data_IF_431165062298
#
_entry.id   IF_431165062298
#
_cell.length_a   1.000
_cell.length_b   1.000
_cell.length_c   1.000
_cell.angle_alpha   90.00
_cell.angle_beta   90.00
_cell.angle_gamma   90.00
#
_symmetry.space_group_name_H-M   'P 1'
#
loop_
_entity.id
_entity.type
_entity.pdbx_description
1 polymer ?
#
# COMPACT_ATOMS: atom_id res chain seq x y z
N UNK A 1 29.16 -2.43 -13.62
CA UNK A 1 27.95 -2.92 -14.33
C UNK A 1 26.71 -2.10 -13.38
N UNK A 2 25.88 -1.16 -14.08
CA UNK A 2 24.82 -0.92 -12.85
C UNK A 2 24.00 -1.84 -12.70
N UNK A 3 23.34 -2.06 -11.54
CA UNK A 3 22.38 -3.18 -11.25
C UNK A 3 21.20 -3.04 -11.77
N UNK A 4 20.29 -4.39 -12.36
CA UNK A 4 18.95 -4.41 -12.17
C UNK A 4 17.67 -4.64 -11.38
N UNK A 5 17.30 -3.88 -11.03
CA UNK A 5 16.02 -3.91 -10.06
C UNK A 5 14.79 -4.41 -10.73
N UNK A 6 13.90 -5.34 -10.38
CA UNK A 6 12.43 -5.37 -10.71
C UNK A 6 11.76 -4.87 -10.07
N UNK A 7 10.57 -4.21 -10.41
CA UNK A 7 9.82 -3.73 -9.47
C UNK A 7 8.30 -3.41 -10.01
N UNK A 8 7.38 -4.80 -9.23
CA UNK A 8 6.52 -5.16 -9.55
C UNK A 8 5.29 -3.89 -9.61
N UNK A 9 4.47 -4.21 -10.35
CA UNK A 9 3.18 -3.44 -10.58
C UNK A 9 3.34 -1.69 -10.33
N UNK A 10 4.09 -1.36 -11.51
CA UNK A 10 4.16 -0.18 -12.05
C UNK A 10 3.11 1.09 -12.01
N UNK A 11 2.19 0.94 -11.90
CA UNK A 11 0.93 1.85 -11.99
C UNK A 11 0.65 2.32 -10.65
N UNK A 12 0.92 1.09 -9.68
CA UNK A 12 0.96 1.35 -7.84
C UNK A 12 1.59 2.45 -7.47
N UNK A 13 1.39 3.53 -6.38
CA UNK A 13 1.69 4.45 -5.21
C UNK A 13 2.81 3.92 -4.96
N UNK A 14 3.30 2.88 -4.60
CA UNK A 14 4.56 2.78 -3.91
C UNK A 14 5.03 2.33 -4.88
N UNK A 15 4.97 1.53 -5.77
CA UNK A 15 5.51 1.14 -6.74
C UNK A 15 6.52 1.82 -7.69
N UNK A 16 5.87 3.40 -7.83
CA UNK A 16 6.31 4.66 -8.72
C UNK A 16 6.96 5.08 -8.20
N UNK A 17 7.45 5.42 -6.79
CA UNK A 17 8.04 5.95 -5.65
C UNK A 17 9.32 4.87 -5.69
N UNK A 18 9.35 3.65 -5.55
CA UNK A 18 10.37 2.69 -5.56
C UNK A 18 11.16 2.83 -6.88
N UNK A 19 10.04 3.34 -8.49
CA UNK A 19 10.98 2.96 -9.19
C UNK A 19 11.47 4.24 -9.62
N UNK A 20 10.83 5.74 -9.26
CA UNK A 20 11.81 7.28 -9.13
C UNK A 20 12.95 6.90 -8.01
N UNK A 21 12.51 6.58 -7.26
CA UNK A 21 14.17 6.40 -6.50
C UNK A 21 15.42 5.47 -6.56
N UNK A 22 15.22 4.61 -7.14
CA UNK A 22 15.69 3.51 -7.99
C UNK A 22 16.90 4.52 -9.24
N UNK A 23 15.60 5.05 -10.36
CA UNK A 23 16.45 5.58 -11.14
C UNK A 23 17.25 6.67 -10.52
N UNK A 24 16.90 7.51 -9.73
CA UNK A 24 17.85 8.75 -8.80
C UNK A 24 19.21 7.97 -8.11
N UNK A 25 19.09 6.75 -8.09
CA UNK A 25 20.14 6.32 -7.35
C UNK A 25 21.11 5.18 -8.60
N UNK A 26 20.38 5.38 -9.29
CA UNK A 26 21.69 4.82 -11.18
C UNK A 26 21.30 3.33 -11.07
N UNK A 27 20.35 3.00 -11.06
CA UNK A 27 19.45 1.19 -10.89
C UNK A 27 19.44 1.69 -12.50
N UNK A 28 19.36 0.16 -12.66
CA UNK A 28 18.45 -0.28 -14.32
C UNK A 28 17.34 -0.63 -13.60
N UNK A 29 16.10 -0.27 -14.21
CA UNK A 29 14.96 -0.35 -13.40
C UNK A 29 13.87 -1.28 -14.69
N UNK A 30 13.45 -2.09 -13.96
CA UNK A 30 12.26 -3.18 -14.63
C UNK A 30 11.14 -3.15 -14.02
N UNK A 31 10.24 -3.13 -14.75
CA UNK A 31 8.38 -2.59 -13.96
C UNK A 31 7.90 -3.96 -14.59
N UNK A 32 6.90 -4.14 -13.99
CA UNK A 32 5.37 -5.15 -15.04
C UNK A 32 4.45 -4.12 -14.55
N UNK A 33 3.51 -4.01 -15.83
CA UNK A 33 2.38 -3.60 -15.92
C UNK A 33 1.71 -5.00 -16.35
N UNK A 34 0.00 -4.50 -16.12
CA UNK A 34 -0.88 -5.75 -16.79
C UNK A 34 -1.37 -5.23 -17.84
N UNK A 35 -1.22 -3.76 -19.06
CA UNK A 35 -1.33 -3.44 -20.08
C UNK A 35 -0.07 -2.84 -20.29
N UNK A 36 0.74 -2.93 -21.15
CA UNK A 36 1.94 -2.06 -21.70
C UNK A 36 0.77 -0.56 -22.29
N UNK A 37 -0.02 -0.09 -22.52
CA UNK A 37 -0.67 0.79 -22.71
C UNK A 37 -0.41 2.08 -21.53
N UNK A 38 -0.62 1.38 -20.47
CA UNK A 38 0.17 2.52 -19.40
C UNK A 38 1.17 2.97 -19.40
N UNK A 39 1.98 2.46 -19.86
CA UNK A 39 3.97 2.94 -19.97
C UNK A 39 3.87 4.12 -20.02
N UNK A 40 3.10 5.25 -20.97
CA UNK A 40 3.61 6.07 -21.36
C UNK A 40 3.25 6.98 -20.15
N UNK A 41 1.92 6.94 -19.12
CA UNK A 41 1.55 7.53 -17.84
C UNK A 41 2.10 7.39 -16.51
N UNK A 42 2.90 5.93 -17.15
CA UNK A 42 3.78 5.66 -15.48
C UNK A 42 5.09 6.27 -16.31
N UNK A 43 5.65 6.45 -17.09
CA UNK A 43 7.23 6.93 -17.01
C UNK A 43 6.82 8.87 -17.19
N UNK A 44 5.91 9.46 -17.51
CA UNK A 44 5.03 10.92 -17.28
C UNK A 44 5.62 11.16 -15.76
N UNK A 45 4.57 9.91 -15.02
CA UNK A 45 4.41 10.20 -13.05
C UNK A 45 5.90 9.89 -12.98
N UNK A 46 6.33 9.01 -12.97
CA UNK A 46 7.91 8.46 -12.82
C UNK A 46 9.26 9.94 -12.82
N UNK A 47 8.78 10.52 -13.81
CA UNK A 47 9.83 11.75 -14.41
C UNK A 47 9.75 12.79 -13.25
N UNK A 48 8.57 13.09 -13.02
CA UNK A 48 8.03 14.00 -12.20
C UNK A 48 9.01 14.26 -10.91
N UNK A 49 9.45 12.82 -10.43
CA UNK A 49 10.17 12.11 -9.28
C UNK A 49 11.28 12.17 -9.82
N UNK A 50 12.15 11.87 -11.08
CA UNK A 50 13.26 10.90 -10.73
C UNK A 50 13.94 11.51 -12.03
N UNK A 51 13.06 12.14 -13.05
CA UNK A 51 14.33 12.82 -13.68
C UNK A 51 13.83 12.02 -15.16
N UNK A 52 15.41 11.75 -15.81
CA UNK A 52 15.38 10.91 -17.26
C UNK A 52 14.93 9.74 -17.04
N UNK A 53 13.75 9.00 -18.00
CA UNK A 53 13.40 7.51 -17.98
C UNK A 53 14.21 6.59 -18.58
N UNK A 54 15.02 6.90 -19.38
CA UNK A 54 15.95 5.77 -19.90
C UNK A 54 16.54 4.75 -19.75
N UNK A 55 16.36 4.73 -18.09
CA UNK A 55 16.86 3.49 -17.98
C UNK A 55 15.80 2.77 -17.11
N UNK A 56 14.60 2.92 -17.45
CA UNK A 56 13.27 2.21 -17.31
C UNK A 56 12.71 1.55 -18.41
N UNK A 57 12.57 0.16 -18.39
CA UNK A 57 11.74 -0.68 -19.11
C UNK A 57 10.51 -1.19 -18.90
N UNK A 58 9.72 -1.75 -19.33
CA UNK A 58 8.38 -2.36 -18.80
C UNK A 58 7.89 -3.95 -19.26
N UNK A 59 7.59 -4.64 -18.65
CA UNK A 59 7.27 -5.95 -18.90
C UNK A 59 5.57 -6.04 -18.81
N UNK A 60 4.86 -6.89 -19.52
CA UNK A 60 3.60 -7.53 -19.35
C UNK A 60 3.65 -8.46 -18.19
N UNK A 61 2.95 -8.09 -17.36
CA UNK A 61 2.63 -9.70 -16.16
C UNK A 61 1.48 -9.14 -15.40
N UNK A 62 0.82 -10.37 -15.13
CA UNK A 62 -0.88 -10.02 -14.21
C UNK A 62 -0.56 -11.07 -12.79
N UNK A 63 -0.63 -10.80 -11.79
CA UNK A 63 -0.51 -11.83 -10.71
C UNK A 63 -1.68 -12.49 -11.16
N UNK A 64 -2.37 -12.88 -11.33
CA UNK A 64 -3.28 -13.90 -11.85
C UNK A 64 -2.55 -15.10 -13.05
N UNK A 65 -1.65 -14.85 -13.51
CA UNK A 65 -1.18 -15.20 -15.10
C UNK A 65 0.00 -15.98 -14.66
N UNK A 66 0.83 -16.94 -15.38
CA UNK A 66 2.00 -17.45 -15.29
C UNK A 66 2.66 -16.67 -16.16
N UNK A 67 2.30 -15.74 -17.37
CA UNK A 67 2.92 -15.29 -18.18
C UNK A 67 3.62 -14.30 -18.03
N UNK A 68 4.83 -13.57 -18.29
CA UNK A 68 5.21 -12.92 -18.36
C UNK A 68 6.39 -12.55 -17.50
N UNK A 69 6.38 -13.19 -16.27
CA UNK A 69 7.36 -13.30 -15.14
C UNK A 69 8.87 -13.39 -15.81
N UNK A 70 9.31 -15.11 -16.07
CA UNK A 70 10.17 -15.30 -16.34
C UNK A 70 10.87 -13.66 -17.03
N UNK A 71 10.40 -13.43 -18.19
CA UNK A 71 11.26 -12.45 -18.98
C UNK A 71 11.58 -11.05 -18.14
N UNK A 72 10.18 -10.84 -17.16
CA UNK A 72 10.35 -9.54 -16.45
C UNK A 72 11.51 -9.79 -15.38
N UNK A 73 12.12 -10.77 -15.14
CA UNK A 73 13.14 -11.66 -14.13
C UNK A 73 14.40 -11.55 -14.00
N UNK A 74 14.14 -11.76 -15.91
CA UNK A 74 15.88 -12.30 -16.28
C UNK A 74 17.06 -11.42 -16.29
N UNK A 75 18.15 -11.84 -16.06
CA UNK A 75 18.98 -10.71 -15.65
C UNK A 75 19.06 -9.65 -14.39
N UNK A 76 18.05 -9.89 -13.77
CA UNK A 76 17.54 -8.56 -12.54
C UNK A 76 18.47 -9.64 -11.03
N UNK A 77 19.32 -8.42 -10.48
CA UNK A 77 19.93 -8.52 -9.29
C UNK A 77 19.20 -8.69 -8.09
N UNK A 78 18.14 -7.93 -8.62
CA UNK A 78 17.07 -7.52 -7.19
C UNK A 78 15.54 -7.84 -7.66
N UNK A 79 14.59 -7.88 -6.57
CA UNK A 79 13.10 -7.72 -7.04
C UNK A 79 12.49 -7.06 -6.16
N UNK A 80 12.01 -5.82 -6.60
CA UNK A 80 10.94 -5.30 -5.01
C UNK A 80 9.08 -6.05 -5.64
N UNK A 81 8.67 -6.68 -5.06
CA UNK A 81 7.93 -6.99 -5.35
C UNK A 81 6.70 -6.08 -3.89
N UNK A 82 5.93 -5.28 -5.09
CA UNK A 82 5.54 -4.31 -4.51
C UNK A 82 3.81 -4.43 -4.79
N UNK A 83 3.64 -5.11 -6.08
CA UNK A 83 2.58 -5.52 -6.61
C UNK A 83 1.42 -6.37 -5.99
N UNK A 84 0.39 -6.00 -5.65
CA UNK A 84 -0.82 -6.40 -4.87
C UNK A 84 -1.84 -6.01 -5.38
N UNK A 85 -2.72 -6.81 -5.53
CA UNK A 85 -4.18 -6.97 -5.47
C UNK A 85 -4.87 -5.69 -4.92
N UNK A 86 -5.51 -4.64 -5.28
CA UNK A 86 -6.23 -3.43 -4.73
C UNK A 86 -7.29 -3.00 -5.13
N UNK A 87 -8.96 -3.34 -4.88
CA UNK A 87 -9.52 -2.66 -5.49
C UNK A 87 -10.50 -3.48 -5.73
N UNK A 88 -11.26 -3.76 -7.01
CA UNK A 88 -12.35 -5.08 -7.19
C UNK A 88 -13.61 -5.02 -5.83
N UNK A 89 -14.44 -5.59 -6.63
CA UNK A 89 -15.67 -5.73 -6.27
C UNK A 89 -15.95 -7.02 -5.02
N UNK A 90 -15.13 -6.93 -4.08
CA UNK A 90 -15.42 -7.45 -3.08
C UNK A 90 -16.55 -7.91 -2.22
N UNK A 91 -17.15 -7.43 -2.44
CA UNK A 91 -19.06 -7.07 -2.23
C UNK A 91 -19.22 -8.76 -2.61
N UNK A 92 -19.32 -9.18 -4.03
CA UNK A 92 -19.43 -10.85 -4.21
C UNK A 92 -19.06 -12.21 -4.07
N UNK A 93 -17.48 -11.89 -3.56
CA UNK A 93 -16.56 -12.38 -2.97
C UNK A 93 -15.22 -11.90 -2.07
N UNK A 94 -15.39 -12.06 -0.86
CA UNK A 94 -14.49 -11.96 0.20
C UNK A 94 -13.43 -12.41 -0.72
N UNK A 95 -12.79 -13.85 -0.93
CA UNK A 95 -11.85 -14.15 -1.35
C UNK A 95 -11.35 -13.85 -2.60
N UNK A 96 -11.94 -13.09 -3.53
CA UNK A 96 -11.26 -12.38 -4.65
C UNK A 96 -10.46 -11.79 -4.62
N UNK A 97 -9.71 -11.21 -3.02
CA UNK A 97 -8.03 -10.51 -3.23
C UNK A 97 -6.97 -12.04 -2.87
N UNK A 98 -7.80 -12.98 -1.97
CA UNK A 98 -6.65 -13.58 -1.63
C UNK A 98 -6.08 -15.11 -2.14
N UNK A 99 -6.56 -15.52 -3.45
CA UNK A 99 -5.91 -16.24 -4.46
C UNK A 99 -5.02 -14.91 -5.04
N UNK A 100 -5.37 -14.46 -6.03
CA UNK A 100 -4.34 -13.24 -6.66
C UNK A 100 -2.83 -12.92 -5.74
N UNK A 101 -3.53 -12.14 -4.31
CA UNK A 101 -2.24 -12.15 -3.83
C UNK A 101 -1.35 -12.69 -3.07
N UNK A 102 -1.88 -14.09 -2.72
CA UNK A 102 -1.06 -15.36 -2.57
C UNK A 102 -0.32 -16.20 -3.98
N UNK A 103 -1.35 -16.20 -4.53
CA UNK A 103 -0.47 -17.00 -5.70
C UNK A 103 0.36 -16.29 -6.62
N UNK A 104 -0.52 -15.26 -6.50
CA UNK A 104 0.73 -14.02 -7.64
C UNK A 104 1.78 -13.57 -7.04
N UNK A 105 2.10 -13.97 -5.18
CA UNK A 105 3.43 -14.00 -4.69
C UNK A 105 4.36 -15.01 -5.23
N UNK A 106 3.20 -16.05 -5.16
CA UNK A 106 4.54 -17.66 -5.15
C UNK A 106 4.88 -17.32 -6.76
N UNK A 107 4.14 -16.86 -8.01
CA UNK A 107 4.34 -17.02 -9.24
C UNK A 107 5.96 -15.89 -9.35
N UNK A 108 5.97 -14.80 -8.42
CA UNK A 108 6.66 -13.90 -8.66
C UNK A 108 8.62 -14.35 -8.17
N UNK A 109 7.60 -15.07 -6.52
CA UNK A 109 9.18 -16.04 -5.76
C UNK A 109 9.75 -16.96 -7.02
N UNK A 110 9.13 -17.34 -7.57
CA UNK A 110 8.91 -18.76 -8.41
C UNK A 110 10.00 -18.50 -9.73
N UNK A 111 9.40 -17.27 -10.15
CA UNK A 111 10.77 -16.97 -11.24
C UNK A 111 11.68 -16.30 -10.34
N UNK A 112 11.87 -15.74 -9.16
CA UNK A 112 13.19 -15.11 -8.74
C UNK A 112 13.80 -15.83 -8.47
N UNK A 113 13.25 -17.21 -7.76
CA UNK A 113 14.27 -18.03 -7.85
C UNK A 113 15.06 -18.55 -8.62
N UNK A 114 14.35 -18.81 -9.71
CA UNK A 114 14.52 -19.17 -10.97
C UNK A 114 15.69 -18.87 -11.94
N UNK A 115 15.23 -17.48 -11.81
CA UNK A 115 16.32 -16.62 -12.24
C UNK A 115 17.94 -16.08 -11.31
N UNK A 116 18.29 -16.65 -10.05
CA UNK A 116 18.87 -16.71 -9.36
C UNK A 116 19.09 -15.29 -8.64
N UNK A 117 18.04 -14.39 -8.70
CA UNK A 117 17.57 -13.29 -8.40
C UNK A 117 18.21 -13.25 -6.97
N UNK A 118 19.33 -12.07 -6.30
CA UNK A 118 19.98 -12.23 -5.23
C UNK A 118 18.90 -11.89 -3.70
N UNK A 119 17.52 -10.94 -3.83
CA UNK A 119 17.31 -10.96 -3.07
C UNK A 119 15.78 -10.60 -3.42
N UNK A 120 14.50 -11.03 -3.13
CA UNK A 120 13.06 -10.34 -3.34
C UNK A 120 12.80 -9.60 -1.80
N UNK A 121 12.05 -8.12 -2.29
CA UNK A 121 11.80 -7.20 -0.95
C UNK A 121 10.14 -7.34 -0.99
N UNK A 122 9.31 -7.89 -0.53
CA UNK A 122 7.98 -7.79 -0.86
C UNK A 122 6.84 -7.12 0.51
N UNK A 123 6.50 -6.20 -0.03
CA UNK A 123 5.65 -5.07 0.50
C UNK A 123 4.45 -6.10 0.68
N UNK A 124 4.41 -6.26 2.20
CA UNK A 124 3.26 -7.01 2.90
C UNK A 124 2.45 -6.03 3.85
N UNK A 125 1.81 -5.87 5.16
CA UNK A 125 1.18 -4.78 5.77
C UNK A 125 1.42 -4.81 7.16
N UNK A 126 1.55 -4.07 8.25
CA UNK A 126 1.67 -4.47 9.51
C UNK A 126 0.41 -4.90 10.15
N UNK A 127 -0.61 -5.38 9.29
CA UNK A 127 -2.15 -6.17 9.53
C UNK A 127 -1.55 -7.35 9.74
N UNK A 128 -0.37 -8.02 9.03
CA UNK A 128 0.36 -9.39 9.00
C UNK A 128 1.06 -9.32 10.81
N UNK A 129 1.58 -8.51 11.01
CA UNK A 129 1.87 -8.69 12.88
C UNK A 129 1.20 -8.00 13.72
N UNK A 130 -0.37 -8.23 13.45
CA UNK A 130 -1.45 -7.70 14.37
C UNK A 130 -1.20 -8.73 15.45
N UNK A 131 -1.47 -8.97 16.62
CA UNK A 131 -1.89 -9.58 17.60
C UNK A 131 -3.19 -9.72 17.74
N UNK A 132 -3.64 -10.99 18.78
CA UNK A 132 -4.97 -10.83 19.00
C UNK A 132 -5.72 -9.70 19.13
N UNK A 133 -7.12 -9.32 19.48
CA UNK A 133 -8.23 -8.20 19.95
C UNK A 133 -7.91 -8.45 21.28
N UNK A 134 -7.78 -7.65 21.94
CA UNK A 134 -7.67 -7.65 23.42
C UNK A 134 -6.38 -7.91 24.03
N UNK A 135 -5.27 -7.78 23.46
CA UNK A 135 -3.44 -8.46 23.56
C UNK A 135 -3.18 -6.67 24.25
N UNK A 136 -2.66 -6.91 25.07
CA UNK A 136 -2.28 -4.78 25.22
C UNK A 136 -0.80 -5.29 24.62
N UNK A 137 -0.65 -6.36 23.92
CA UNK A 137 0.71 -6.95 23.75
C UNK A 137 1.14 -5.81 22.25
N UNK A 138 2.89 -5.30 22.10
CA UNK A 138 3.50 -4.38 20.79
C UNK A 138 3.34 -5.25 19.61
N UNK A 139 2.62 -4.75 18.77
CA UNK A 139 2.92 -5.46 17.05
C UNK A 139 4.20 -5.76 17.06
N UNK A 140 5.26 -6.63 17.02
CA UNK A 140 6.76 -6.48 16.97
C UNK A 140 6.43 -7.54 15.29
N UNK A 141 7.88 -7.51 15.20
CA UNK A 141 8.27 -8.59 13.60
C UNK A 141 8.27 -10.26 14.04
N UNK A 142 8.16 -10.23 15.45
CA UNK A 142 7.64 -11.50 15.94
C UNK A 142 6.42 -12.11 15.83
N UNK A 143 5.74 -11.01 15.55
CA UNK A 143 3.77 -11.54 15.98
C UNK A 143 3.51 -11.60 14.36
N UNK A 144 2.90 -13.00 14.40
CA UNK A 144 2.34 -13.12 13.11
C UNK A 144 0.71 -12.84 13.40
N UNK A 145 -0.32 -12.46 12.69
CA UNK A 145 -1.78 -12.36 12.68
C UNK A 145 -2.37 -14.14 12.26
N UNK A 146 -3.19 -14.16 13.10
CA UNK A 146 -4.04 -15.15 12.78
C UNK A 146 -5.19 -14.63 11.09
N UNK A 147 -4.98 -15.92 10.11
CA UNK A 147 -5.48 -15.38 8.90
C UNK A 147 -7.00 -15.41 9.52
N UNK A 148 -7.65 -16.49 10.47
CA UNK A 148 -9.07 -16.97 10.60
C UNK A 148 -9.73 -15.74 10.96
N UNK A 149 -9.10 -15.33 12.06
CA UNK A 149 -9.80 -14.08 12.63
C UNK A 149 -10.66 -13.26 11.64
N UNK A 150 -11.92 -12.95 12.37
CA UNK A 150 -12.82 -12.58 11.06
C UNK A 150 -13.53 -11.29 11.11
N UNK A 151 -12.37 -10.52 12.17
CA UNK A 151 -12.37 -9.52 12.56
C UNK A 151 -11.58 -8.75 11.57
N UNK A 152 -11.34 -9.41 10.29
CA UNK A 152 -9.76 -9.19 9.10
C UNK A 152 -10.92 -8.82 8.33
N UNK A 153 -10.69 -7.92 7.58
CA UNK A 153 -11.22 -7.80 5.62
C UNK A 153 -10.96 -8.60 5.09
N UNK A 154 -11.46 -9.04 3.70
CA UNK A 154 -10.48 -9.65 2.70
C UNK A 154 -9.23 -8.97 1.85
N UNK A 155 -9.11 -7.65 2.38
CA UNK A 155 -7.57 -7.12 2.04
C UNK A 155 -6.56 -7.67 2.91
N UNK A 156 -6.59 -7.51 4.48
CA UNK A 156 -6.06 -7.56 5.61
C UNK A 156 -5.32 -8.90 5.12
N UNK A 157 -6.69 -10.18 5.06
CA UNK A 157 -6.25 -11.61 5.03
C UNK A 157 -5.75 -12.04 4.16
N UNK A 158 -6.10 -11.44 2.84
CA UNK A 158 -4.91 -11.22 1.58
C UNK A 158 -3.51 -11.40 1.71
N UNK A 159 -3.00 -10.28 2.72
CA UNK A 159 -2.07 -9.46 2.82
C UNK A 159 -1.11 -11.07 3.84
N UNK A 160 -2.09 -11.04 4.96
CA UNK A 160 -1.53 -12.09 6.14
C UNK A 160 -1.47 -13.21 5.53
N UNK A 161 -2.16 -13.76 4.70
CA UNK A 161 -1.42 -15.31 3.67
C UNK A 161 -0.49 -14.82 3.01
N UNK A 162 -0.77 -14.20 1.81
CA UNK A 162 0.56 -13.62 1.02
C UNK A 162 1.57 -13.93 1.61
N UNK A 163 2.18 -13.08 2.36
CA UNK A 163 3.21 -13.03 3.67
C UNK A 163 3.51 -14.56 3.80
N UNK A 164 2.34 -15.46 4.68
CA UNK A 164 2.65 -16.69 5.28
C UNK A 164 3.24 -17.55 3.91
N UNK A 165 2.76 -17.60 2.72
CA UNK A 165 2.81 -18.40 1.67
C UNK A 165 4.03 -18.10 1.24
N UNK A 166 4.86 -16.37 1.29
CA UNK A 166 6.28 -16.13 0.88
C UNK A 166 7.08 -17.07 1.46
N UNK A 167 6.92 -17.17 3.06
CA UNK A 167 7.97 -17.50 4.64
C UNK A 167 8.17 -18.66 3.48
N UNK A 168 7.02 -20.28 3.62
CA UNK A 168 6.44 -20.99 3.44
C UNK A 168 7.12 -21.55 1.91
N UNK A 169 7.22 -20.75 0.85
CA UNK A 169 8.11 -21.41 -0.13
C UNK A 169 9.45 -21.27 0.18
N UNK A 170 10.21 -19.93 0.73
CA UNK A 170 11.31 -19.68 1.14
C UNK A 170 11.52 -20.87 2.18
N UNK A 171 11.12 -21.34 3.14
CA UNK A 171 11.77 -22.38 3.75
C UNK A 171 11.99 -23.23 3.08
N UNK A 172 11.28 -24.12 2.14
CA UNK A 172 11.35 -25.16 1.38
C UNK A 172 12.50 -25.03 -0.13
N UNK A 173 13.13 -23.44 0.27
CA UNK A 173 13.97 -23.56 -1.29
C UNK A 173 15.21 -23.27 -0.87
N UNK A 174 16.02 -24.00 -1.82
CA UNK A 174 17.92 -24.56 -1.46
C UNK A 174 17.95 -23.26 -2.58
N UNK A 175 18.42 -22.47 -2.75
CA UNK A 175 18.95 -21.47 -3.50
C UNK A 175 19.33 -20.33 -2.95
N UNK A 176 20.25 -19.45 -3.71
CA UNK A 176 21.07 -18.37 -2.94
C UNK A 176 19.59 -17.03 -2.45
N UNK A 177 18.89 -17.20 -3.22
CA UNK A 177 17.70 -16.24 -2.97
C UNK A 177 17.57 -15.87 -2.21
N UNK A 178 17.22 -15.02 -1.19
CA UNK A 178 17.03 -14.45 0.40
C UNK A 178 15.31 -13.61 0.03
N UNK A 179 14.70 -13.29 0.82
CA UNK A 179 13.32 -12.82 1.25
C UNK A 179 13.63 -12.13 1.97
N UNK A 180 13.12 -10.81 2.35
CA UNK A 180 12.83 -9.27 2.95
C UNK A 180 11.54 -9.32 3.18
N UNK A 181 10.31 -8.94 3.71
CA UNK A 181 9.42 -8.42 4.14
C UNK A 181 9.31 -7.18 4.65
N UNK A 182 8.07 -6.33 3.98
CA UNK A 182 8.16 -4.80 4.58
C UNK A 182 6.86 -4.37 5.10
N UNK A 183 6.83 -4.15 6.24
CA UNK A 183 5.36 -4.15 6.88
C UNK A 183 4.80 -2.92 7.11
N UNK A 184 4.42 -2.33 5.85
CA UNK A 184 3.98 -0.48 6.30
C UNK A 184 2.60 -1.02 6.76
N UNK A 185 2.53 0.47 7.44
CA UNK A 185 1.75 1.29 7.66
C UNK A 185 0.56 1.44 7.17
N UNK A 186 -0.01 3.10 7.88
CA UNK A 186 -1.00 3.42 6.38
C UNK A 186 -0.01 4.15 5.78
N UNK A 187 0.18 4.17 4.43
CA UNK A 187 1.07 5.24 3.37
C UNK A 187 0.39 6.31 3.11
N UNK A 188 0.95 7.37 3.09
CA UNK A 188 0.40 8.41 2.61
C UNK A 188 2.04 9.07 1.83
N UNK A 189 1.70 10.59 1.95
CA UNK A 189 2.59 11.67 1.01
C UNK A 189 2.75 11.70 -0.33
N UNK A 190 3.29 12.26 -1.11
CA UNK A 190 2.97 12.69 -2.31
C UNK A 190 2.25 11.64 -3.21
N UNK A 191 1.24 12.25 -4.58
CA UNK A 191 1.44 10.91 -5.14
C UNK A 191 1.57 11.45 -6.56
N UNK A 192 1.52 10.51 -7.86
CA UNK A 192 2.79 10.46 -8.90
C UNK A 192 1.49 10.72 -10.23
N UNK A 193 0.04 9.99 -9.48
CA UNK A 193 -0.76 10.02 -10.55
C UNK A 193 -2.12 10.26 -9.71
N UNK A 194 -3.35 10.65 -10.69
CA UNK A 194 -4.65 10.54 -9.93
C UNK A 194 -5.06 8.97 -10.09
N UNK A 195 -4.54 7.80 -9.97
CA UNK A 195 -5.08 6.95 -9.73
C UNK A 195 -4.84 6.29 -8.06
N UNK A 196 -5.04 6.88 -6.81
CA UNK A 196 -4.34 6.74 -5.95
C UNK A 196 -5.19 5.43 -4.70
N UNK A 197 -5.31 4.18 -5.27
CA UNK A 197 -5.90 3.39 -3.95
C UNK A 197 -5.73 3.14 -2.64
N UNK A 198 -6.21 2.78 -1.63
CA UNK A 198 -5.84 2.74 -0.70
C UNK A 198 -5.49 3.45 0.74
N UNK A 199 -4.79 3.55 1.62
CA UNK A 199 -4.83 4.50 2.42
C UNK A 199 -4.89 6.87 2.14
N UNK A 200 -4.12 6.42 0.98
CA UNK A 200 -4.43 8.19 0.12
C UNK A 200 -5.90 8.70 0.23
N UNK A 201 -6.76 7.56 0.16
CA UNK A 201 -8.29 8.01 -0.30
C UNK A 201 -8.82 8.64 1.67
N UNK A 202 -8.17 8.36 2.34
CA UNK A 202 -8.67 8.95 3.15
C UNK A 202 -8.55 10.46 3.77
N UNK A 203 -7.16 11.07 3.15
CA UNK A 203 -7.20 12.38 2.74
C UNK A 203 -8.00 12.87 1.45
N UNK A 204 -8.14 12.40 0.85
CA UNK A 204 -8.61 12.53 -0.68
C UNK A 204 -10.71 13.28 -0.26
N UNK A 205 -10.40 11.97 0.69
CA UNK A 205 -12.36 11.73 1.10
C UNK A 205 -12.63 13.26 2.09
N UNK A 206 -11.41 13.50 3.14
CA UNK A 206 -11.68 15.00 4.45
C UNK A 206 -11.22 15.70 3.64
N UNK A 207 -10.78 16.03 2.33
CA UNK A 207 -10.34 17.20 1.28
C UNK A 207 -11.61 17.32 0.46
N UNK A 208 -12.93 16.05 0.32
CA UNK A 208 -13.92 16.50 -0.32
C UNK A 208 -14.82 16.61 0.88
N UNK A 209 -14.84 16.62 2.75
CA UNK A 209 -15.46 17.18 3.29
C UNK A 209 -16.45 15.90 3.84
N UNK A 210 -15.76 14.60 3.87
CA UNK A 210 -16.47 13.12 3.74
C UNK A 210 -15.18 12.27 5.00
N UNK A 211 -15.80 11.55 5.79
CA UNK A 211 -17.47 11.52 6.04
C UNK A 211 -17.63 13.17 6.57
N UNK A 212 -18.91 13.45 6.94
CA UNK A 212 -19.42 14.63 7.55
C UNK A 212 -19.28 14.37 9.13
N UNK A 213 -18.69 13.26 9.73
CA UNK A 213 -18.05 13.86 10.93
C UNK A 213 -17.14 12.44 10.91
N UNK A 214 -16.17 13.31 11.71
CA UNK A 214 -14.71 12.20 11.99
C UNK A 214 -14.65 10.98 13.09
N UNK A 215 -14.61 10.14 12.76
CA UNK A 215 -14.48 8.75 13.79
C UNK A 215 -13.34 8.81 14.52
N UNK A 216 -13.22 8.30 15.60
CA UNK A 216 -12.51 7.85 16.42
C UNK A 216 -11.62 6.73 15.68
N UNK A 217 -10.79 6.92 14.79
CA UNK A 217 -9.65 5.80 13.85
C UNK A 217 -8.43 6.57 13.76
N UNK A 218 -7.60 5.91 14.00
CA UNK A 218 -6.00 5.80 14.21
C UNK A 218 -5.31 5.26 13.83
N UNK A 219 -3.88 5.48 12.78
CA UNK A 219 -3.57 5.24 12.07
C UNK A 219 -1.79 5.36 12.39
N UNK A 220 -0.79 4.41 12.29
CA UNK A 220 0.36 4.27 12.04
C UNK A 220 1.05 5.11 10.34
N UNK A 221 2.03 5.82 10.52
CA UNK A 221 1.66 6.79 9.54
C UNK A 221 3.20 6.38 8.86
N UNK A 222 2.97 6.14 7.84
CA UNK A 222 4.76 6.37 7.39
C UNK A 222 4.39 6.84 5.61
N UNK A 223 5.55 7.57 5.35
CA UNK A 223 5.52 8.25 3.84
C UNK A 223 6.21 7.50 2.91
N UNK A 224 5.41 7.67 1.79
CA UNK A 224 5.86 6.49 0.78
C UNK A 224 6.99 6.95 -0.04
N UNK A 225 8.00 7.89 0.43
CA UNK A 225 9.64 8.02 -0.03
C UNK A 225 10.45 7.39 0.93
N UNK A 226 9.72 7.30 2.38
CA UNK A 226 11.07 6.85 3.90
C UNK A 226 10.55 5.27 2.46
N UNK A 227 9.13 4.97 2.94
CA UNK A 227 9.12 3.58 2.73
C UNK A 227 9.76 2.89 1.24
N UNK A 228 9.91 3.54 0.54
CA UNK A 228 10.57 3.34 -0.78
C UNK A 228 12.17 3.62 -0.58
N UNK A 229 12.51 4.31 -0.21
CA UNK A 229 14.07 3.90 0.48
C UNK A 229 14.34 2.75 1.40
N UNK A 230 13.24 2.69 2.42
CA UNK A 230 13.24 0.91 3.32
C UNK A 230 13.64 0.16 2.34
N UNK A 231 12.63 -0.20 1.30
CA UNK A 231 12.17 -1.17 0.44
C UNK A 231 13.99 -0.90 -0.56
N UNK A 232 14.53 -0.10 -0.48
CA UNK A 232 15.90 -0.09 -1.42
C UNK A 232 17.43 -0.47 0.08
N UNK A 233 16.93 0.23 1.08
CA UNK A 233 18.44 -0.26 1.65
C UNK A 233 17.89 -1.93 2.67
N UNK A 234 17.10 -2.30 2.43
CA UNK A 234 16.45 -4.12 2.69
C UNK A 234 16.82 -4.32 1.49
N UNK A 235 16.51 -4.06 0.01
CA UNK A 235 17.60 -4.71 -0.80
C UNK A 235 18.54 -5.14 -0.97
N UNK A 236 19.63 -4.11 -0.67
CA UNK A 236 21.14 -4.47 -0.53
C UNK A 236 21.54 -4.87 0.92
N UNK A 237 21.10 -4.49 2.30
CA UNK A 237 21.56 -4.28 3.52
C UNK A 237 21.84 -6.24 3.86
N UNK A 238 22.72 -6.49 3.68
CA UNK A 238 23.11 -8.46 4.17
C UNK A 238 21.99 -8.92 5.22
N UNK A 239 22.44 -7.99 6.48
CA UNK A 239 21.34 -8.28 7.57
C UNK A 239 19.91 -8.53 7.38
N UNK A 240 19.24 -7.89 6.22
CA UNK A 240 18.04 -8.03 5.85
C UNK A 240 17.69 -9.08 5.57
N UNK A 241 18.53 -9.98 5.24
CA UNK A 241 18.10 -11.32 4.89
C UNK A 241 17.76 -12.13 5.31
N UNK A 242 16.05 -12.63 5.20
CA UNK A 242 15.29 -13.97 6.12
C UNK A 242 14.85 -12.51 7.01
N UNK A 243 14.41 -11.58 6.64
CA UNK A 243 13.83 -10.50 7.76
C UNK A 243 12.69 -10.20 7.64
N UNK A 244 11.89 -10.10 8.34
CA UNK A 244 10.62 -8.69 8.20
C UNK A 244 10.67 -7.78 9.44
N UNK A 245 10.51 -6.41 8.17
CA UNK A 245 10.37 -4.96 8.88
C UNK A 245 9.32 -4.02 8.87
N UNK A 246 8.50 -3.88 10.23
CA UNK A 246 7.77 -3.20 10.39
C UNK A 246 8.01 -1.44 9.84
N UNK A 247 7.60 -0.97 9.46
CA UNK A 247 7.48 0.61 8.57
C UNK A 247 6.43 1.50 8.80
N UNK A 248 6.76 1.76 10.30
CA UNK A 248 5.85 2.51 10.46
C UNK A 248 6.39 4.10 11.63
N UNK A 249 5.79 5.41 11.02
CA UNK A 249 6.39 6.45 11.71
C UNK A 249 5.12 6.65 13.02
N UNK A 250 4.82 7.52 13.09
CA UNK A 250 3.91 8.74 14.04
C UNK A 250 2.49 7.87 14.17
N UNK A 251 2.35 7.74 14.99
CA UNK A 251 0.56 7.71 15.15
C UNK A 251 -0.35 9.25 14.93
N UNK A 252 -1.07 9.13 13.88
CA UNK A 252 -1.94 9.98 14.48
C UNK A 252 -3.70 9.50 14.21
N UNK A 253 -4.86 10.69 15.25
CA UNK A 253 -5.77 10.06 14.89
C UNK A 253 -6.22 10.77 13.74
N UNK A 254 -7.78 10.24 12.78
CA UNK A 254 -8.17 11.39 11.73
C UNK A 254 -8.39 12.43 12.37
N UNK A 255 -8.84 13.13 13.43
CA UNK A 255 -9.11 14.10 14.05
C UNK A 255 -7.80 15.05 14.44
N UNK A 256 -6.24 14.49 14.12
CA UNK A 256 -4.92 15.00 14.09
C UNK A 256 -5.05 15.46 12.74
N UNK A 257 -4.94 14.49 11.69
CA UNK A 257 -4.82 14.79 10.47
C UNK A 257 -5.86 15.74 9.93
N UNK A 258 -7.76 15.30 10.36
CA UNK A 258 -7.93 16.73 9.60
C UNK A 258 -7.51 18.11 10.08
N UNK A 259 -7.45 18.59 11.53
CA UNK A 259 -6.91 19.77 12.19
C UNK A 259 -5.56 19.94 11.76
N UNK A 260 -4.87 19.14 11.42
CA UNK A 260 -3.73 19.72 10.69
C UNK A 260 -3.47 20.09 9.17
N UNK A 261 -4.42 19.17 8.29
CA UNK A 261 -5.14 19.95 7.24
C UNK A 261 -5.66 21.41 7.02
N UNK A 262 -6.54 21.34 7.97
CA UNK A 262 -7.16 23.12 8.02
C UNK A 262 -5.93 23.82 8.29
N UNK A 263 -5.40 23.65 9.41
CA UNK A 263 -4.38 24.61 9.94
C UNK A 263 -3.52 24.80 8.84
N UNK A 264 -3.29 23.90 8.07
CA UNK A 264 -1.63 24.28 7.15
C UNK A 264 -2.34 24.31 5.56
N UNK A 265 -3.28 23.98 4.99
CA UNK A 265 -4.50 24.22 3.97
C UNK A 265 -4.95 25.60 3.82
N UNK A 266 -5.50 25.77 4.77
CA UNK A 266 -6.43 26.97 4.90
C UNK A 266 -7.50 27.19 4.36
N UNK A 267 -7.34 27.60 3.50
CA UNK A 267 -9.35 27.75 2.57
C UNK A 267 -9.09 26.84 1.50
N UNK A 268 -7.98 26.00 1.01
CA UNK A 268 -7.96 25.01 0.62
C UNK A 268 -8.51 23.55 1.13
N UNK A 269 -8.72 23.75 2.35
CA UNK A 269 -9.18 22.46 3.26
C UNK A 269 -10.44 23.01 3.73
N UNK A 270 -11.08 24.00 3.27
CA UNK A 270 -12.05 24.27 4.05
C UNK A 270 -13.47 23.37 3.87
N UNK A 271 -13.68 22.56 3.29
CA UNK A 271 -14.74 21.32 3.22
C UNK A 271 -14.00 20.35 4.31
N UNK A 272 -13.04 19.84 4.87
CA UNK A 272 -12.48 19.25 5.71
C UNK A 272 -13.25 18.88 6.87
N UNK A 273 -13.70 17.97 7.61
CA UNK A 273 -15.05 18.15 8.24
C UNK A 273 -14.03 18.62 9.82
N UNK A 274 -14.72 19.07 10.77
CA UNK A 274 -14.59 19.55 12.34
C UNK A 274 -15.15 19.08 12.99
N UNK A 275 -16.34 18.30 12.97
CA UNK A 275 -17.40 17.77 14.28
C UNK A 275 -16.80 16.25 14.31
N UNK A 276 -16.44 15.77 15.57
CA UNK A 276 -16.61 14.19 15.50
C UNK A 276 -17.95 13.48 15.74
N UNK A 277 -17.62 12.50 14.92
CA UNK A 277 -18.85 11.46 14.69
C UNK A 277 -18.82 10.65 16.54
N UNK A 278 -19.73 10.64 17.00
CA UNK A 278 -19.76 9.43 17.98
C UNK A 278 -19.62 8.45 18.14
N UNK A 279 -18.71 7.57 18.53
CA UNK A 279 -18.95 5.89 18.75
C UNK A 279 -20.11 5.40 18.00
N UNK A 280 -21.08 5.61 18.98
CA UNK A 280 -22.21 4.74 18.65
C UNK A 280 -22.77 5.02 17.78
N UNK A 281 -22.92 5.97 16.68
CA UNK A 281 -23.10 6.43 15.57
C UNK A 281 -22.39 5.41 14.94
N UNK A 282 -21.40 5.69 14.98
CA UNK A 282 -20.54 5.19 13.83
C UNK A 282 -20.67 3.49 13.99
N UNK A 283 -21.11 3.05 15.07
CA UNK A 283 -21.42 1.46 15.44
C UNK A 283 -22.43 1.07 14.78
N UNK A 284 -23.48 2.25 14.66
CA UNK A 284 -25.03 1.89 14.10
C UNK A 284 -24.42 1.92 12.32
N UNK A 285 -24.09 2.83 12.09
CA UNK A 285 -23.45 2.75 10.32
C UNK A 285 -22.83 1.65 9.82
N UNK A 286 -21.80 1.29 11.10
CA UNK A 286 -21.43 -0.27 10.42
C UNK A 286 -22.20 -1.24 10.14
N UNK A 287 -23.40 -1.41 10.77
CA UNK A 287 -24.65 -2.57 10.21
C UNK A 287 -24.92 -2.16 8.71
N UNK A 288 -24.18 -0.92 8.84
CA UNK A 288 -25.32 -0.94 6.81
C UNK A 288 -24.27 -0.77 5.81
N UNK A 289 -23.08 0.59 6.11
CA UNK A 289 -22.20 0.09 5.54
C UNK A 289 -20.70 -0.80 5.45
N UNK A 290 -20.47 -1.30 4.56
CA UNK A 290 -19.35 -2.11 4.41
C UNK A 290 -18.06 -2.07 5.19
N UNK A 291 -17.76 -0.56 4.45
CA UNK A 291 -16.43 0.28 4.57
C UNK A 291 -16.46 0.34 6.65
N UNK A 292 -17.62 1.50 6.74
CA UNK A 292 -17.08 1.15 8.19
C UNK A 292 -17.39 0.18 9.15
N UNK A 293 -18.22 -0.79 9.01
CA UNK A 293 -17.72 -2.58 9.19
C UNK A 293 -16.54 -3.30 9.36
N UNK A 294 -15.69 -3.04 8.25
CA UNK A 294 -14.64 -3.42 8.41
C UNK A 294 -13.35 -2.27 9.02
N UNK A 295 -13.63 -1.11 9.37
CA UNK A 295 -12.83 -0.27 10.41
C UNK A 295 -13.94 0.26 11.50
N UNK A 296 -14.76 -0.78 12.20
CA UNK A 296 -15.61 -1.19 13.41
C UNK A 296 -14.69 -1.82 14.42
N UNK A 297 -13.47 -2.59 14.36
CA UNK A 297 -12.47 -3.12 15.26
C UNK A 297 -11.88 -2.68 15.77
N UNK A 298 -11.48 -1.36 14.87
CA UNK A 298 -9.93 -0.53 15.24
C UNK A 298 -10.45 0.83 15.77
N UNK A 299 -11.99 1.30 16.23
CA UNK A 299 -12.30 2.28 16.62
C UNK A 299 -12.29 2.61 17.89
N UNK A 300 -11.29 4.01 18.47
CA UNK A 300 -11.18 3.76 19.73
C UNK A 300 -9.84 3.11 19.76
N UNK A 301 -9.19 2.71 19.45
CA UNK A 301 -7.73 2.14 19.92
C UNK A 301 -6.40 2.18 19.15
N UNK A 302 -5.70 2.35 19.70
CA UNK A 302 -4.01 2.86 19.49
C UNK A 302 -4.12 1.72 19.61
N UNK A 303 -3.22 0.67 18.65
CA UNK A 303 -2.81 -0.43 18.93
C UNK A 303 -0.89 0.10 18.76
N UNK A 304 -0.04 -0.31 19.83
CA UNK A 304 1.32 -1.13 19.82
C UNK A 304 1.68 -1.11 18.27
N UNK A 305 2.71 -0.47 18.08
CA UNK A 305 2.90 -1.01 16.18
C UNK A 305 5.19 -0.56 16.71
N UNK A 306 5.73 -1.36 16.52
CA UNK A 306 7.05 -0.85 17.34
C UNK A 306 8.32 -1.20 15.34
N UNK A 307 8.41 0.05 14.73
CA UNK A 307 9.69 -0.31 13.83
C UNK A 307 10.91 -0.04 14.71
N UNK A 308 11.55 -0.63 15.42
CA UNK A 308 12.63 -0.63 16.21
C UNK A 308 13.56 -1.28 15.61
N UNK A 309 13.28 -2.40 15.19
CA UNK A 309 14.38 -3.37 14.32
C UNK A 309 14.24 -2.60 12.74
N UNK A 310 13.28 -1.72 12.33
CA UNK A 310 13.68 -1.13 11.38
C UNK A 310 14.51 -0.16 10.93
N UNK A 311 14.57 0.76 12.29
CA UNK A 311 15.41 1.74 12.28
C UNK A 311 16.77 1.51 12.83
N UNK A 312 17.14 0.15 13.75
CA UNK A 312 18.18 -0.32 14.03
C UNK A 312 19.06 -0.63 13.22
N UNK A 313 18.26 -1.76 12.50
CA UNK A 313 19.13 -2.35 10.98
C UNK A 313 19.55 -2.10 9.74
N UNK A 314 18.32 -1.27 9.75
CA UNK A 314 17.97 -0.18 7.85
C UNK A 314 18.27 1.03 8.36
N UNK A 315 18.49 1.78 9.31
CA UNK A 315 18.44 2.99 9.44
C UNK A 315 17.25 3.92 9.01
N UNK A 316 16.12 2.96 9.02
CA UNK A 316 15.00 3.65 9.52
C UNK A 316 14.90 5.03 9.53
N UNK A 317 14.72 5.86 9.51
CA UNK A 317 14.43 7.79 10.00
C UNK A 317 13.07 8.47 9.23
N UNK A 318 12.27 7.76 9.50
CA UNK A 318 10.27 8.21 9.09
C UNK A 318 10.40 9.56 9.70
N UNK A 319 10.12 10.57 8.26
CA UNK A 319 9.48 11.96 8.55
C UNK A 319 8.55 12.18 9.44
N UNK A 320 7.90 13.60 9.80
CA UNK A 320 6.88 13.38 10.97
C UNK A 320 5.62 13.41 9.54
N UNK A 321 4.86 12.56 10.66
CA UNK A 321 3.41 12.21 10.31
C UNK A 321 2.79 13.46 9.73
N UNK A 322 3.18 14.90 10.05
CA UNK A 322 1.98 15.58 10.17
C UNK A 322 2.82 16.44 8.52
N UNK A 323 3.98 16.21 8.66
CA UNK A 323 4.41 16.28 7.03
C UNK A 323 4.17 15.70 5.92
N UNK A 324 4.09 14.50 6.41
CA UNK A 324 3.56 13.49 5.40
C UNK A 324 1.96 13.45 4.68
N UNK A 325 1.47 13.79 6.05
CA UNK A 325 -0.16 14.04 5.71
C UNK A 325 -0.49 15.82 4.77
N UNK A 326 0.39 16.80 4.64
CA UNK A 326 0.82 17.90 4.61
C UNK A 326 0.85 16.95 3.03
N UNK A 327 1.87 16.81 2.94
CA UNK A 327 2.20 16.78 1.23
C UNK A 327 1.44 15.59 0.63
N UNK A 328 0.56 14.78 1.01
CA UNK A 328 -0.15 14.31 0.43
C UNK A 328 -1.24 15.18 -0.08
N UNK A 329 -1.78 16.23 0.90
CA UNK A 329 -2.83 16.87 0.62
C UNK A 329 -2.42 17.65 -0.38
N UNK A 330 -1.33 18.48 -0.25
CA UNK A 330 -0.93 19.41 -1.58
C UNK A 330 -0.96 18.25 -3.03
N UNK A 331 -0.15 17.36 -2.72
CA UNK A 331 0.13 16.82 -3.92
C UNK A 331 -1.47 16.31 -4.82
N UNK A 332 -2.21 15.54 -4.35
CA UNK A 332 -3.70 15.62 -4.61
C UNK A 332 -4.53 16.83 -4.78
N UNK A 333 -4.56 17.92 -4.79
CA UNK A 333 -4.89 19.27 -4.70
C UNK A 333 -4.08 19.40 -6.06
N UNK A 334 -2.63 19.45 -6.16
CA UNK A 334 -2.36 19.54 -7.60
C UNK A 334 -2.84 19.29 -8.91
N UNK A 335 -2.76 18.18 -8.50
CA UNK A 335 -3.56 17.22 -9.63
C UNK A 335 -4.58 16.64 -9.79
N UNK A 336 -5.77 18.38 -9.52
CA UNK A 336 -7.03 17.86 -9.51
C UNK A 336 -7.65 16.52 -9.23
N UNK A 337 -6.64 16.00 -8.50
CA UNK A 337 -7.81 14.79 -8.06
C UNK A 337 -8.88 14.98 -6.67
N UNK A 338 -8.66 16.23 -6.60
CA UNK A 338 -10.18 16.94 -5.79
C UNK A 338 -10.97 17.81 -6.74
N UNK A 339 -11.74 17.57 -7.59
CA UNK A 339 -12.18 18.09 -8.98
C UNK A 339 -13.74 18.63 -7.96
N UNK A 340 -13.85 19.89 -7.97
CA UNK A 340 -14.93 20.38 -7.78
C UNK A 340 -16.46 20.52 -9.62
N UNK A 341 -17.12 18.91 -9.87
CA UNK A 341 -17.18 18.73 -10.41
C UNK A 341 -18.71 18.13 -9.63
N UNK A 342 -20.23 19.07 -9.52
CA UNK A 342 -21.04 18.63 -8.83
C UNK A 342 -21.65 17.40 -9.95
N UNK A 343 -21.83 17.43 -11.21
CA UNK A 343 -22.12 17.06 -12.11
C UNK A 343 -21.57 15.32 -12.13
N UNK A 344 -20.47 15.23 -11.67
CA UNK A 344 -20.57 13.62 -12.01
C UNK A 344 -20.58 12.44 -10.75
N UNK A 345 -21.83 12.80 -10.15
CA UNK A 345 -22.16 12.11 -8.96
C UNK A 345 -23.25 10.83 -9.76
N UNK A 346 -22.38 9.72 -10.50
CA UNK A 346 -23.68 8.67 -10.35
C UNK A 346 -23.30 7.78 -9.12
N UNK A 347 -24.32 8.09 -8.79
CA UNK A 347 -24.63 7.24 -7.43
C UNK A 347 -24.44 5.61 -8.09
N UNK A 348 -23.51 4.75 -6.96
CA UNK A 348 -23.45 3.47 -7.26
C UNK A 348 -24.49 2.62 -6.88
N UNK A 349 -25.48 3.13 -6.78
CA UNK A 349 -27.32 2.65 -6.19
C UNK A 349 -28.05 3.30 -7.58
N UNK A 350 -27.93 2.54 -8.75
CA UNK A 350 -28.86 2.52 -9.49
C UNK A 350 -29.97 1.34 -9.18
N UNK A 351 -30.78 1.24 -8.63
CA UNK A 351 -31.60 -0.19 -8.99
C UNK A 351 -32.43 0.04 -10.42
N UNK A 352 -31.91 -0.86 -11.11
CA UNK A 352 -32.69 -1.48 -12.37
C UNK A 352 -34.08 -1.77 -11.69
N UNK A 353 -35.02 -1.34 -12.24
CA UNK A 353 -36.32 -1.69 -12.45
C UNK A 353 -36.39 -2.12 -13.43
N UNK A 354 -36.71 -3.27 -13.56
CA UNK A 354 -37.20 -3.96 -14.86
C UNK A 354 -38.40 -3.49 -15.59
N UNK A 355 -38.30 -3.26 -16.50
CA UNK A 355 -39.51 -2.85 -17.19
C UNK A 355 -39.94 -3.90 -18.32
N UNK A 356 -40.60 -4.87 -17.28
CA UNK A 356 -42.00 -5.67 -18.15
C UNK A 356 -42.77 -5.07 -18.64
N UNK A 357 -42.70 -5.06 -19.87
CA UNK A 357 -44.13 -4.87 -21.26
C UNK A 357 -43.87 -5.26 -22.60
N UNK A 358 -44.85 -5.94 -22.77
CA UNK A 358 -45.49 -6.48 -23.39
C UNK A 358 -45.08 -7.17 -25.35
#
# INVERSE_FOLDING_TARGET
MAETVLVTGGTGFVAGWCIAELLQRGYLVRSTLRSLSKEPAVRAAVASGAGSGDRLTFFAADLIKEQGWDAAVAGCDYVLHVASPLGGDVSRDPNALIAPARDGTLRVLAAAAKAGVRRVVMTSAAAAARPPHGSDSVSDETVWADPANRQFDAYRRSKILAERAAWDFMAGHTGSTTLTTILPGAVFGPVLTKDNPGSVQIIHRLLEGRPAGIPRLGFWVVDVRDLADLHIRAMTAPAAAGQRFIAAGEFMWMEDIATTLRLKLGSRASKVPTRRLPDFVFRVLSLFIPLARSLAPSLGRKNSLASAKARRVLGFSPRPATTTVVDCAESLLRENVVEHDPEKWVPVFRKDHAQTKR
#
